data_IF_658132707663
#
_entry.id   IF_658132707663
#
_cell.length_a   1.000
_cell.length_b   1.000
_cell.length_c   1.000
_cell.angle_alpha   90.00
_cell.angle_beta   90.00
_cell.angle_gamma   90.00
#
_symmetry.space_group_name_H-M   'P 1'
#
loop_
_entity.id
_entity.type
_entity.pdbx_description
1 polymer ?
#
# COMPACT_ATOMS: atom_id res chain seq x y z
N UNK A 1 -2.52 17.24 9.95
CA UNK A 1 -2.81 16.13 8.79
C UNK A 1 -1.64 14.71 9.79
N UNK A 2 -2.77 13.48 9.68
CA UNK A 2 -2.40 12.36 10.18
C UNK A 2 -2.10 11.55 9.20
N UNK A 3 -1.20 10.86 9.27
CA UNK A 3 -0.66 9.67 8.49
C UNK A 3 -0.65 8.48 8.80
N UNK A 4 -0.74 7.09 8.45
CA UNK A 4 -0.54 5.42 8.89
C UNK A 4 0.08 5.37 7.56
N UNK A 5 1.06 4.96 7.74
CA UNK A 5 2.23 3.46 7.03
C UNK A 5 1.97 2.08 7.15
N UNK A 6 1.69 1.69 6.06
CA UNK A 6 1.48 -0.28 5.78
C UNK A 6 2.09 -0.23 4.46
N UNK A 7 2.73 -1.44 4.63
CA UNK A 7 3.83 -1.93 3.60
C UNK A 7 3.62 -3.80 3.38
N UNK A 8 4.15 -4.11 2.56
CA UNK A 8 4.15 -5.73 2.21
C UNK A 8 2.94 -6.55 2.80
N UNK A 9 1.91 -6.15 1.80
CA UNK A 9 0.76 -6.88 1.92
C UNK A 9 0.97 -8.35 0.98
N UNK A 10 1.15 -8.08 -0.11
CA UNK A 10 2.09 -9.02 -0.83
C UNK A 10 0.41 -9.89 -0.92
N UNK A 11 -0.06 -9.43 -1.45
CA UNK A 11 -1.57 -9.62 -2.01
C UNK A 11 -2.65 -10.73 -1.40
N UNK A 12 -2.48 -10.60 0.11
CA UNK A 12 -2.91 -11.17 1.18
C UNK A 12 -4.56 -10.36 1.63
N UNK A 13 -5.40 -10.79 0.98
CA UNK A 13 -6.86 -9.85 1.25
C UNK A 13 -6.99 -9.68 2.76
N UNK A 14 -6.66 -11.09 3.25
CA UNK A 14 -7.06 -11.41 4.98
C UNK A 14 -6.20 -10.02 5.36
N UNK A 15 -4.84 -9.66 5.74
CA UNK A 15 -4.24 -8.93 6.08
C UNK A 15 -4.56 -7.30 5.07
N UNK A 16 -4.32 -7.07 4.05
CA UNK A 16 -5.61 -6.02 3.87
C UNK A 16 -6.49 -5.61 4.38
N UNK A 17 -7.32 -6.44 4.35
CA UNK A 17 -8.77 -6.02 4.96
C UNK A 17 -8.29 -5.68 6.72
N UNK A 18 -7.09 -6.09 7.54
CA UNK A 18 -6.61 -5.93 8.87
C UNK A 18 -6.47 -4.23 8.54
N UNK A 19 -5.17 -4.02 7.55
CA UNK A 19 -5.00 -2.87 7.54
C UNK A 19 -5.86 -2.03 7.58
N UNK A 20 -6.94 -2.08 6.28
CA UNK A 20 -7.94 -1.42 5.86
C UNK A 20 -8.83 -0.61 7.35
N UNK A 21 -9.16 -1.89 8.12
CA UNK A 21 -9.85 -1.74 9.43
C UNK A 21 -9.04 -0.62 10.70
N UNK A 22 -7.93 -1.22 10.25
CA UNK A 22 -6.74 -0.08 11.34
C UNK A 22 -6.80 0.87 10.78
N UNK A 23 -7.03 1.58 9.72
CA UNK A 23 -6.83 3.00 8.86
C UNK A 23 -7.78 3.10 9.35
N UNK A 24 -9.47 2.71 9.49
CA UNK A 24 -10.46 3.38 9.55
C UNK A 24 -10.46 3.71 11.28
N UNK A 25 -9.90 3.11 12.04
CA UNK A 25 -10.04 3.03 13.44
C UNK A 25 -9.02 4.25 13.89
N UNK A 26 -7.97 4.71 13.17
CA UNK A 26 -6.80 5.29 13.19
C UNK A 26 -7.08 6.76 13.75
N UNK A 27 -8.16 6.96 12.70
CA UNK A 27 -8.83 8.67 11.84
C UNK A 27 -7.47 8.77 11.36
N UNK A 28 -6.51 8.27 10.52
CA UNK A 28 -5.59 9.24 9.62
C UNK A 28 -6.45 9.49 8.77
N UNK A 29 -5.92 10.86 8.35
CA UNK A 29 -6.44 10.94 6.57
C UNK A 29 -5.82 10.53 5.44
N UNK A 30 -4.75 9.96 5.31
CA UNK A 30 -3.80 9.67 4.32
C UNK A 30 -3.51 8.15 5.12
N UNK A 31 -3.38 7.02 3.89
CA UNK A 31 -2.89 5.70 4.18
C UNK A 31 -1.51 6.05 3.04
N UNK A 32 -0.51 5.66 3.50
CA UNK A 32 1.12 5.74 2.77
C UNK A 32 1.28 4.08 2.53
N UNK A 33 1.08 4.09 1.23
CA UNK A 33 1.33 2.35 1.01
C UNK A 33 3.42 2.42 0.79
N UNK A 34 4.26 1.65 1.41
CA UNK A 34 5.74 1.07 1.14
C UNK A 34 5.29 0.30 -0.08
N UNK A 35 4.88 -0.26 -0.52
CA UNK A 35 4.98 -0.77 -2.02
C UNK A 35 4.49 -2.63 -1.39
N UNK A 36 4.95 -3.30 -2.45
CA UNK A 36 4.81 -4.85 -2.31
C UNK A 36 3.48 -5.51 -1.93
N UNK A 37 2.21 -4.95 -3.13
CA UNK A 37 1.25 -4.76 -2.84
C UNK A 37 0.50 -5.84 -3.10
N UNK A 38 0.77 -6.66 -4.48
CA UNK A 38 -0.03 -7.65 -5.17
C UNK A 38 0.82 -9.11 -5.25
N UNK A 39 1.96 -9.13 -5.50
CA UNK A 39 2.96 -10.06 -5.71
C UNK A 39 3.23 -10.56 -4.18
N UNK A 40 3.40 -11.83 -3.91
CA UNK A 40 4.05 -12.44 -3.07
C UNK A 40 5.48 -12.24 -2.64
N UNK A 41 5.98 -12.84 -3.85
CA UNK A 41 7.53 -12.53 -3.54
C UNK A 41 8.25 -13.92 -4.36
N UNK A 42 8.92 -14.14 -4.95
CA UNK A 42 9.27 -15.40 -5.46
C UNK A 42 10.15 -16.34 -4.44
N UNK A 43 10.80 -15.60 -3.59
CA UNK A 43 11.17 -16.62 -2.29
C UNK A 43 10.27 -16.55 -1.09
N UNK A 44 9.10 -16.24 -1.24
CA UNK A 44 7.84 -16.17 -0.18
C UNK A 44 7.37 -17.24 -0.16
N UNK A 45 6.78 -17.94 0.64
CA UNK A 45 5.52 -18.43 0.64
C UNK A 45 4.41 -17.84 0.22
N UNK A 46 3.18 -18.14 -0.30
CA UNK A 46 1.61 -17.42 0.01
C UNK A 46 2.02 -17.19 1.43
N UNK A 47 1.08 -16.12 1.72
CA UNK A 47 0.44 -15.17 3.10
C UNK A 47 -0.91 -15.55 3.05
N UNK A 48 -1.15 -15.87 4.29
CA UNK A 48 -2.57 -16.21 4.67
C UNK A 48 -3.73 -15.37 4.11
N UNK A 49 -4.66 -15.64 3.23
CA UNK A 49 -5.38 -15.31 2.73
C UNK A 49 -4.77 -14.29 1.37
N UNK A 50 -4.03 -15.34 0.37
CA UNK A 50 -3.64 -15.19 -0.61
C UNK A 50 -4.87 -14.90 -1.49
N UNK A 51 -5.39 -13.37 -2.02
CA UNK A 51 -6.18 -13.27 -3.17
C UNK A 51 -6.33 -12.01 -4.07
N UNK A 52 -5.13 -12.09 -4.48
CA UNK A 52 -4.63 -10.58 -4.95
C UNK A 52 -6.18 -10.01 -5.81
N UNK A 53 -6.37 -10.89 -6.11
CA UNK A 53 -8.07 -10.05 -6.77
C UNK A 53 -8.82 -9.37 -6.09
N UNK A 54 -9.02 -9.59 -4.74
CA UNK A 54 -9.56 -9.34 -3.68
C UNK A 54 -9.18 -7.94 -3.16
N UNK A 55 -7.70 -7.43 -3.07
CA UNK A 55 -7.16 -6.72 -2.93
C UNK A 55 -7.06 -5.68 -4.09
N UNK A 56 -7.26 -5.77 -5.25
CA UNK A 56 -7.17 -5.04 -5.96
C UNK A 56 -8.51 -4.23 -5.93
N UNK A 57 -9.90 -4.27 -5.70
CA UNK A 57 -10.45 -3.81 -5.44
C UNK A 57 -10.76 -3.05 -3.82
N UNK A 58 -10.34 -3.21 -2.97
CA UNK A 58 -10.56 -3.06 -1.62
C UNK A 58 -8.80 -1.48 -1.11
N UNK A 59 -8.44 -1.97 -2.43
CA UNK A 59 -7.14 -0.71 -2.81
C UNK A 59 -7.77 0.41 -3.32
N UNK A 60 -8.24 0.21 -4.52
CA UNK A 60 -9.03 0.93 -5.55
C UNK A 60 -10.08 1.90 -4.38
N UNK A 61 -10.71 1.01 -3.34
CA UNK A 61 -12.15 2.03 -2.97
C UNK A 61 -11.49 2.60 -2.19
N UNK A 62 -10.28 2.76 -1.75
CA UNK A 62 -9.57 4.14 -0.91
C UNK A 62 -8.77 5.07 -1.77
N UNK A 63 -8.68 4.90 -2.83
CA UNK A 63 -7.63 5.71 -3.85
C UNK A 63 -7.64 7.29 -3.32
N UNK A 64 -8.39 8.19 -2.84
CA UNK A 64 -8.97 9.31 -2.77
C UNK A 64 -7.72 9.53 -1.70
N UNK A 65 -7.09 8.43 -0.73
CA UNK A 65 -6.78 8.69 -0.01
C UNK A 65 -5.33 8.05 0.19
N UNK A 66 -5.10 7.01 -0.96
CA UNK A 66 -3.81 6.80 -0.52
C UNK A 66 -2.92 7.17 -1.54
N UNK A 67 -1.31 7.33 -1.07
CA UNK A 67 0.02 7.71 -1.79
C UNK A 67 0.87 6.40 -1.49
N UNK A 68 1.22 5.92 -2.67
CA UNK A 68 1.97 5.00 -2.84
C UNK A 68 3.67 5.09 -3.01
N UNK A 69 4.23 4.02 -2.96
CA UNK A 69 5.61 4.12 -3.32
C UNK A 69 5.99 2.85 -4.16
N UNK A 70 7.00 2.44 -5.15
CA UNK A 70 6.57 1.42 -5.21
C UNK A 70 8.11 0.48 -4.48
N UNK A 71 7.48 -1.24 -4.55
CA UNK A 71 8.61 -1.99 -3.06
C UNK A 71 8.98 -2.68 -4.59
N UNK A 72 9.73 -3.44 -4.17
CA UNK A 72 10.56 -4.81 -5.00
C UNK A 72 10.26 -5.89 -5.56
N UNK A 73 8.79 -5.75 -5.21
CA UNK A 73 7.36 -6.39 -6.22
C UNK A 73 6.54 -6.16 -6.69
N UNK A 74 6.69 -4.56 -7.43
CA UNK A 74 5.40 -4.14 -7.76
C UNK A 74 5.69 -3.78 -9.17
N UNK A 75 5.32 -4.66 -9.80
CA UNK A 75 5.50 -4.18 -11.50
C UNK A 75 4.10 -3.33 -12.58
N UNK A 76 4.98 -2.83 -13.71
CA UNK A 76 3.59 -2.14 -14.42
C UNK A 76 2.66 -2.76 -14.15
N UNK A 77 2.81 -4.23 -14.94
CA UNK A 77 1.19 -4.99 -15.41
C UNK A 77 0.02 -5.07 -13.43
N UNK A 78 0.70 -4.38 -12.58
CA UNK A 78 -0.02 -4.06 -10.82
C UNK A 78 -0.90 -2.90 -11.30
N UNK A 79 0.22 -1.96 -11.58
CA UNK A 79 -0.46 -0.50 -12.35
C UNK A 79 -1.74 -0.23 -12.80
N UNK A 80 -1.53 -1.69 -14.07
CA UNK A 80 -2.39 -1.48 -14.59
C UNK A 80 -4.11 -2.10 -14.56
N UNK A 81 -4.09 -2.49 -13.33
CA UNK A 81 -4.91 -2.66 -12.62
C UNK A 81 -5.44 -1.74 -11.10
N UNK A 82 -4.47 -1.20 -11.02
CA UNK A 82 -4.50 -0.20 -9.75
C UNK A 82 -4.94 0.98 -10.10
N UNK A 83 -6.06 1.76 -9.22
CA UNK A 83 -6.80 3.26 -9.75
C UNK A 83 -5.88 4.27 -9.31
N UNK A 84 -4.62 3.83 -8.51
CA UNK A 84 -3.43 4.69 -8.06
C UNK A 84 -2.01 4.86 -8.55
N UNK A 85 -1.36 5.52 -8.52
CA UNK A 85 0.12 5.60 -8.62
C UNK A 85 0.65 4.82 -7.67
N UNK A 86 1.52 3.24 -7.88
CA UNK A 86 2.47 2.65 -7.37
C UNK A 86 3.68 2.52 -7.71
N UNK A 87 4.16 3.28 -8.86
CA UNK A 87 5.73 3.16 -9.53
C UNK A 87 6.47 4.35 -9.21
N UNK A 88 6.55 4.98 -8.25
CA UNK A 88 7.23 6.26 -7.41
C UNK A 88 8.04 5.71 -6.64
N UNK A 89 9.24 6.17 -7.10
CA UNK A 89 10.40 5.67 -5.73
C UNK A 89 10.36 6.13 -4.33
N UNK A 90 9.64 7.06 -4.53
CA UNK A 90 9.42 7.69 -2.74
C UNK A 90 8.49 9.24 -2.74
N UNK A 91 7.90 9.04 -1.89
CA UNK A 91 7.28 10.30 -1.69
C UNK A 91 7.87 11.23 -0.85
N UNK A 92 7.58 12.51 -0.82
CA UNK A 92 7.83 13.80 0.12
C UNK A 92 6.41 13.94 0.85
N UNK A 93 6.39 14.05 2.48
CA UNK A 93 5.31 14.09 3.12
C UNK A 93 5.74 15.50 4.34
N UNK A 94 5.15 16.52 4.29
CA UNK A 94 5.47 17.45 5.17
C UNK A 94 4.66 17.24 6.28
N UNK A 95 5.74 16.95 7.83
CA UNK A 95 5.17 16.48 8.60
C UNK A 95 5.40 17.59 9.68
N UNK A 96 4.29 18.67 10.18
CA UNK A 96 4.99 20.16 10.81
C UNK A 96 6.16 20.77 10.15
N UNK A 97 7.45 21.30 10.35
CA UNK A 97 8.18 21.71 9.77
C UNK A 97 9.46 21.47 9.45
N UNK A 98 9.24 19.87 9.58
CA UNK A 98 9.71 18.75 9.04
C UNK A 98 9.49 17.93 7.49
N UNK A 99 10.59 17.38 6.68
CA UNK A 99 9.99 16.66 5.38
C UNK A 99 10.15 14.97 6.08
N UNK A 100 9.52 14.23 6.01
CA UNK A 100 9.69 12.79 5.86
C UNK A 100 9.53 12.72 4.04
N UNK A 101 10.58 11.20 4.07
CA UNK A 101 11.05 10.84 2.73
C UNK A 101 10.40 9.33 3.09
N UNK A 102 9.48 8.83 2.42
CA UNK A 102 9.03 7.58 2.45
C UNK A 102 9.31 6.62 1.36
N UNK A 103 9.81 5.84 1.60
CA UNK A 103 10.72 4.69 0.34
C UNK A 103 10.36 3.59 1.14
N UNK A 104 9.96 2.42 0.18
CA UNK A 104 10.11 1.03 0.70
C UNK A 104 11.54 0.00 1.34
N UNK A 105 12.90 1.07 1.52
CA UNK A 105 13.68 0.93 2.03
C UNK A 105 15.26 0.19 0.84
#
# INVERSE_FOLDING_TARGET
>A
MKYMFASDIHGSAHYCRKMLEAYRQSGADRLILLGDLLYHGPRNDLPEGYVPKEVIPLLNGLKPALLCVRGNCDAEVDQMVLDFPILADYAVLPVGRRLVYATHG
#
